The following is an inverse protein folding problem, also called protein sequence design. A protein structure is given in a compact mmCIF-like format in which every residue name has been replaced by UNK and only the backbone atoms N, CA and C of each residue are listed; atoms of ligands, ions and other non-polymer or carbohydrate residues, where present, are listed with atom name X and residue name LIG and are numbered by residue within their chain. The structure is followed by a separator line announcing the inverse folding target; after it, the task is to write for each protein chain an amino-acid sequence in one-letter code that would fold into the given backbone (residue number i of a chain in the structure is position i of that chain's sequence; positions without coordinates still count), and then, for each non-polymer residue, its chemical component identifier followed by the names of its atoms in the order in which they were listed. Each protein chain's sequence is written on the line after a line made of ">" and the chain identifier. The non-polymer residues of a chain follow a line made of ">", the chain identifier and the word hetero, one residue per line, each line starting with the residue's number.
data_IF_422635943986
#
_entry.id   IF_422635943986
#
_cell.length_a   1.000
_cell.length_b   1.000
_cell.length_c   1.000
_cell.angle_alpha   90.00
_cell.angle_beta   90.00
_cell.angle_gamma   90.00
#
_symmetry.space_group_name_H-M   'P 1'
#
loop_
_entity.id
_entity.type
_entity.pdbx_description
1 polymer ?
#
# COMPACT_ATOMS: atom_id res chain seq x y z
N UNK A 1 -2.54 22.67 101.02
CA UNK A 1 -1.68 23.60 99.93
C UNK A 1 -0.77 23.19 99.78
N UNK A 2 -0.69 22.04 99.34
CA UNK A 2 -0.18 20.89 98.58
C UNK A 2 -0.61 20.76 96.99
N UNK A 3 -2.12 20.47 96.48
CA UNK A 3 -2.27 19.99 95.80
C UNK A 3 -2.49 21.49 94.77
N UNK A 4 -2.13 22.63 95.62
CA UNK A 4 -2.27 23.77 94.58
C UNK A 4 -1.01 23.89 94.42
N UNK A 5 -0.15 23.76 94.94
CA UNK A 5 1.49 24.08 94.51
C UNK A 5 1.47 23.04 92.83
N UNK A 6 1.32 21.89 93.15
CA UNK A 6 1.45 20.61 92.40
C UNK A 6 0.92 21.26 91.07
N UNK A 7 -0.36 21.78 90.78
CA UNK A 7 -1.19 22.23 89.94
C UNK A 7 -0.76 23.38 89.29
N UNK A 8 -0.30 24.31 89.92
CA UNK A 8 0.31 25.17 89.45
C UNK A 8 1.76 25.04 88.87
N UNK A 9 2.61 24.29 88.76
CA UNK A 9 3.98 23.23 88.36
C UNK A 9 3.24 23.09 87.15
N UNK A 10 2.33 22.21 87.18
CA UNK A 10 2.06 21.39 85.73
C UNK A 10 1.46 22.24 84.89
N UNK A 11 0.91 23.43 85.00
CA UNK A 11 0.43 24.91 84.34
C UNK A 11 1.84 25.58 84.17
N UNK A 12 2.72 25.88 85.42
CA UNK A 12 4.22 26.22 84.28
C UNK A 12 5.07 25.21 83.01
N UNK A 13 4.81 24.11 83.97
CA UNK A 13 5.35 23.06 82.51
C UNK A 13 4.51 22.98 81.34
N UNK A 14 3.24 23.05 80.89
CA UNK A 14 2.36 23.00 80.12
C UNK A 14 2.56 24.07 79.26
N UNK A 15 2.78 25.44 79.92
CA UNK A 15 3.59 26.21 79.54
C UNK A 15 4.56 27.05 78.44
N UNK A 16 5.38 26.56 79.27
CA UNK A 16 6.86 26.05 78.50
C UNK A 16 6.75 25.21 77.38
N UNK A 17 5.86 24.40 77.14
CA UNK A 17 6.20 23.44 76.15
C UNK A 17 4.79 23.60 75.07
N UNK A 18 4.27 25.04 75.19
CA UNK A 18 3.53 25.78 74.34
C UNK A 18 4.59 26.43 73.51
N UNK A 19 5.23 27.16 73.29
CA UNK A 19 6.03 27.74 71.94
C UNK A 19 6.66 26.31 71.00
N UNK A 20 7.14 25.62 71.88
CA UNK A 20 7.05 24.41 70.77
C UNK A 20 6.53 23.45 70.31
N UNK A 21 5.24 23.23 71.18
CA UNK A 21 3.97 22.95 70.19
C UNK A 21 3.76 23.85 68.99
N UNK A 22 3.81 25.37 69.25
CA UNK A 22 3.31 26.07 68.35
C UNK A 22 4.41 26.16 66.83
N UNK A 23 5.78 25.53 67.51
CA UNK A 23 6.78 26.21 66.22
C UNK A 23 6.34 24.37 65.75
N UNK A 24 6.61 23.65 66.03
CA UNK A 24 6.26 21.76 65.70
C UNK A 24 5.28 21.99 64.51
N UNK A 25 3.94 22.46 65.00
CA UNK A 25 2.86 23.24 64.04
C UNK A 25 2.83 24.04 62.72
N UNK A 26 3.65 24.79 62.74
CA UNK A 26 4.18 26.06 61.43
C UNK A 26 4.98 25.28 61.18
N UNK A 27 5.96 24.41 61.14
CA UNK A 27 6.92 23.97 60.45
C UNK A 27 5.89 22.65 59.89
N UNK A 28 5.34 21.81 60.78
CA UNK A 28 4.33 20.88 59.85
C UNK A 28 3.53 21.53 58.90
N UNK A 29 2.90 22.60 59.12
CA UNK A 29 2.29 23.23 58.06
C UNK A 29 3.35 23.61 57.19
N UNK A 30 3.82 24.00 57.02
CA UNK A 30 4.78 24.77 56.18
C UNK A 30 5.47 23.57 55.31
N UNK A 31 5.58 22.34 55.64
CA UNK A 31 6.42 21.31 55.08
C UNK A 31 4.92 20.52 54.34
N UNK A 32 4.32 20.50 54.72
CA UNK A 32 2.48 20.48 54.02
C UNK A 32 2.07 21.31 52.87
N UNK A 33 2.27 22.28 53.07
CA UNK A 33 1.83 23.52 52.12
C UNK A 33 3.08 23.20 50.99
N UNK A 34 4.72 23.11 51.32
CA UNK A 34 5.76 23.00 50.63
C UNK A 34 5.42 21.95 49.30
N UNK A 35 4.96 20.83 50.22
CA UNK A 35 5.61 19.44 49.14
C UNK A 35 3.80 19.39 48.50
N UNK A 36 2.59 20.06 48.78
CA UNK A 36 1.49 20.44 48.26
C UNK A 36 1.63 21.02 46.90
N UNK A 37 2.85 21.50 46.95
CA UNK A 37 3.14 23.11 45.99
C UNK A 37 3.52 22.29 45.18
N UNK A 38 4.92 21.40 45.20
CA UNK A 38 5.93 20.67 44.81
C UNK A 38 5.03 19.15 43.74
N UNK A 39 4.24 18.88 44.74
CA UNK A 39 3.16 18.12 43.86
C UNK A 39 2.42 18.18 42.80
N UNK A 40 1.66 19.28 43.09
CA UNK A 40 1.22 20.13 41.68
C UNK A 40 1.54 20.63 40.73
N UNK A 41 2.78 21.18 40.80
CA UNK A 41 3.79 21.46 40.10
C UNK A 41 4.54 20.30 39.04
N UNK A 42 4.64 18.98 40.00
CA UNK A 42 4.84 17.58 39.35
C UNK A 42 3.49 17.41 38.06
N UNK A 43 2.56 17.26 39.04
CA UNK A 43 1.36 17.10 38.23
C UNK A 43 1.03 17.65 36.77
N UNK A 44 1.06 18.89 36.63
CA UNK A 44 0.92 20.10 35.46
C UNK A 44 2.46 19.87 34.65
N UNK A 45 3.35 19.48 35.62
CA UNK A 45 4.59 19.37 34.07
C UNK A 45 4.36 17.67 33.13
N UNK A 46 3.59 17.18 33.91
CA UNK A 46 3.35 15.34 33.88
C UNK A 46 2.38 15.38 32.21
N UNK A 47 1.24 16.30 32.88
CA UNK A 47 0.26 16.95 32.08
C UNK A 47 0.71 17.69 30.73
N UNK A 48 1.64 18.51 30.90
CA UNK A 48 2.10 19.20 29.46
C UNK A 48 2.89 17.91 28.74
N UNK A 49 4.01 17.29 29.39
CA UNK A 49 4.98 16.36 28.76
C UNK A 49 3.75 15.36 27.85
N UNK A 50 2.77 15.07 28.86
CA UNK A 50 1.81 14.00 28.11
C UNK A 50 1.04 14.59 26.79
N UNK A 51 0.29 15.72 26.56
CA UNK A 51 -0.37 16.53 25.83
C UNK A 51 0.82 16.45 24.70
N UNK A 52 2.52 17.16 25.20
CA UNK A 52 3.45 17.28 24.06
C UNK A 52 3.83 15.94 23.42
N UNK A 53 3.65 14.57 24.07
CA UNK A 53 3.80 12.84 23.59
C UNK A 53 2.50 12.82 22.17
N UNK A 54 1.60 13.21 23.31
CA UNK A 54 0.22 13.28 21.71
C UNK A 54 0.40 14.07 20.71
N UNK A 55 0.58 15.26 20.73
CA UNK A 55 0.78 15.89 19.93
C UNK A 55 1.88 15.43 18.60
N UNK A 56 3.03 14.77 19.01
CA UNK A 56 4.53 14.21 18.61
C UNK A 56 3.50 13.22 17.38
N UNK A 57 2.88 11.86 18.52
CA UNK A 57 2.03 10.80 17.86
C UNK A 57 1.05 11.11 16.86
N UNK A 58 0.43 12.34 16.99
CA UNK A 58 -0.62 12.91 15.84
C UNK A 58 0.17 13.62 14.50
N UNK A 59 0.84 14.32 14.90
CA UNK A 59 1.84 14.45 13.75
C UNK A 59 2.94 13.40 13.10
N UNK A 60 3.37 12.23 13.68
CA UNK A 60 4.22 10.89 13.19
C UNK A 60 3.47 10.04 12.27
N UNK A 61 1.65 10.07 13.01
CA UNK A 61 1.08 9.27 12.28
C UNK A 61 0.25 10.44 11.60
N UNK A 62 0.77 11.65 11.58
CA UNK A 62 0.08 12.57 9.74
C UNK A 62 1.53 11.80 8.86
N UNK A 63 2.18 12.03 9.37
CA UNK A 63 3.63 11.68 8.13
C UNK A 63 3.53 10.77 7.71
N UNK A 64 3.65 9.67 8.87
CA UNK A 64 3.13 8.19 7.95
C UNK A 64 2.37 7.71 7.57
N UNK A 65 1.31 7.89 7.29
CA UNK A 65 0.10 8.40 6.26
C UNK A 65 0.29 8.66 5.24
N UNK A 66 1.10 10.25 4.89
CA UNK A 66 1.65 11.48 3.87
C UNK A 66 2.72 9.91 3.07
N UNK A 67 4.12 9.54 4.20
CA UNK A 67 4.48 8.30 3.11
C UNK A 67 3.95 7.28 2.73
N UNK A 68 3.15 7.06 3.28
CA UNK A 68 2.74 5.73 2.93
C UNK A 68 1.95 6.04 1.32
N UNK A 69 0.98 7.14 1.58
CA UNK A 69 0.96 7.45 -0.05
C UNK A 69 1.39 7.93 -1.21
N UNK A 70 2.70 8.59 -0.54
CA UNK A 70 3.74 8.58 -1.23
C UNK A 70 4.53 7.25 -2.14
N UNK A 71 4.59 6.85 -1.58
CA UNK A 71 5.08 4.71 -1.75
C UNK A 71 4.24 4.36 -2.73
N UNK A 72 2.05 4.47 -2.32
CA UNK A 72 1.58 4.13 -2.46
C UNK A 72 1.16 4.50 -4.55
N UNK A 73 1.49 5.91 -4.83
CA UNK A 73 1.53 6.09 -5.49
C UNK A 73 2.78 6.15 -6.35
N UNK A 74 4.02 6.27 -6.54
CA UNK A 74 5.19 5.94 -6.82
C UNK A 74 5.17 4.01 -7.70
N UNK A 75 4.27 3.18 -6.45
CA UNK A 75 4.00 1.89 -7.35
C UNK A 75 3.23 1.94 -8.05
N UNK A 76 1.89 2.69 -7.89
CA UNK A 76 1.40 2.39 -9.24
C UNK A 76 1.77 3.07 -10.34
N UNK A 77 2.20 4.13 -10.05
CA UNK A 77 2.63 4.45 -11.28
C UNK A 77 3.86 4.00 -11.94
N UNK A 78 4.50 2.91 -11.47
CA UNK A 78 5.47 1.70 -12.42
C UNK A 78 4.54 0.54 -12.50
N UNK A 79 3.52 0.35 -12.16
CA UNK A 79 2.69 -0.63 -12.22
C UNK A 79 1.90 -0.52 -13.26
N UNK A 80 1.37 1.07 -13.32
CA UNK A 80 0.22 1.97 -14.39
C UNK A 80 1.47 1.37 -15.85
N UNK A 81 2.61 1.71 -15.76
CA UNK A 81 3.70 2.05 -17.15
C UNK A 81 3.83 0.86 -17.44
N UNK A 82 4.42 -0.02 -16.63
CA UNK A 82 4.51 -1.37 -17.32
C UNK A 82 3.12 -2.60 -17.62
N UNK A 83 1.71 -1.84 -17.03
CA UNK A 83 0.72 -2.39 -17.44
C UNK A 83 0.27 -1.71 -18.93
N UNK A 84 0.80 -0.86 -19.03
CA UNK A 84 0.26 0.14 -20.45
C UNK A 84 1.01 -0.87 -21.62
N UNK A 85 2.43 -0.95 -21.28
CA UNK A 85 3.51 -1.65 -22.22
C UNK A 85 2.76 -3.07 -22.56
N UNK A 86 2.68 -3.91 -21.88
CA UNK A 86 2.53 -5.26 -21.65
C UNK A 86 1.15 -5.32 -22.53
N UNK A 87 -0.22 -4.40 -22.41
CA UNK A 87 -1.13 -4.77 -22.90
C UNK A 87 -1.04 -4.07 -24.61
N UNK A 88 -0.46 -3.17 -24.81
CA UNK A 88 0.21 -2.89 -26.11
C UNK A 88 0.79 -4.13 -26.72
N UNK A 89 2.13 -5.25 -26.16
CA UNK A 89 2.48 -6.02 -26.57
C UNK A 89 1.58 -7.40 -26.84
N UNK A 90 0.45 -7.14 -25.85
CA UNK A 90 -0.66 -8.64 -26.13
C UNK A 90 -1.30 -8.33 -27.12
N UNK A 91 -1.56 -7.35 -27.53
CA UNK A 91 -2.24 -6.86 -29.17
C UNK A 91 -1.49 -7.61 -30.55
N UNK A 92 -0.39 -7.67 -29.95
CA UNK A 92 0.79 -8.02 -31.01
C UNK A 92 0.80 -9.61 -31.00
N UNK A 93 0.96 -10.02 -30.10
CA UNK A 93 1.08 -11.35 -29.62
C UNK A 93 -0.56 -12.08 -30.08
N UNK A 94 -1.36 -11.52 -29.78
CA UNK A 94 -2.78 -12.25 -30.32
C UNK A 94 -2.80 -12.14 -31.97
N UNK A 95 -2.20 -10.99 -32.35
CA UNK A 95 -2.47 -10.89 -33.76
C UNK A 95 -1.46 -12.22 -34.33
N UNK A 96 -0.36 -12.20 -33.66
CA UNK A 96 0.89 -13.42 -34.15
C UNK A 96 0.06 -14.96 -34.15
N UNK A 97 -0.43 -14.94 -32.81
CA UNK A 97 -1.21 -15.98 -32.89
C UNK A 97 -2.21 -16.41 -33.51
N UNK A 98 -3.03 -15.31 -33.68
CA UNK A 98 -4.16 -15.52 -35.03
C UNK A 98 -3.50 -16.00 -36.61
N UNK A 99 -2.57 -15.38 -36.74
CA UNK A 99 -2.00 -15.85 -37.99
C UNK A 99 -1.23 -16.88 -38.14
N UNK A 100 -0.52 -17.50 -36.95
CA UNK A 100 -0.65 -18.82 -36.62
C UNK A 100 -1.31 -19.79 -36.82
N UNK A 101 -2.59 -19.35 -36.54
CA UNK A 101 -3.80 -20.54 -36.38
C UNK A 101 -4.35 -20.14 -38.03
N UNK A 102 -4.23 -19.49 -38.50
CA UNK A 102 -4.70 -19.28 -39.50
C UNK A 102 -3.79 -19.70 -41.07
N UNK A 103 -2.46 -19.70 -40.75
CA UNK A 103 -1.77 -20.28 -41.75
C UNK A 103 -1.70 -21.48 -42.10
N UNK A 104 -2.01 -22.13 -40.47
CA UNK A 104 -1.76 -23.78 -40.48
C UNK A 104 -3.27 -24.67 -40.64
N UNK A 105 -3.98 -23.85 -41.56
CA UNK A 105 -5.35 -24.94 -41.81
C UNK A 105 -4.98 -26.84 -41.76
N UNK A 106 -5.58 -26.77 -41.63
CA UNK A 106 -5.89 -28.47 -41.21
C UNK A 106 -4.99 -29.62 -42.17
N UNK A 107 -3.96 -29.93 -41.17
CA UNK A 107 -2.55 -30.76 -41.77
C UNK A 107 -3.65 -32.49 -41.70
N UNK A 108 -3.90 -33.01 -42.72
CA UNK A 108 -4.49 -34.68 -42.59
C UNK A 108 -3.80 -34.97 -41.58
N UNK A 109 -4.39 -35.89 -40.60
CA UNK A 109 -4.01 -36.76 -39.75
C UNK A 109 -2.79 -37.32 -39.56
N UNK A 110 -2.62 -38.20 -40.96
CA UNK A 110 -1.86 -39.79 -40.77
C UNK A 110 -0.60 -39.34 -41.48
N UNK A 111 0.53 -38.40 -41.43
CA UNK A 111 1.13 -38.58 -42.16
C UNK A 111 2.84 -37.99 -40.67
N UNK A 112 3.91 -38.51 -41.19
CA UNK A 112 5.38 -38.43 -40.66
C UNK A 112 5.39 -36.82 -40.56
N UNK A 113 4.89 -36.09 -41.80
CA UNK A 113 4.92 -34.84 -41.81
C UNK A 113 4.02 -33.86 -41.19
N UNK A 114 2.89 -34.56 -40.48
CA UNK A 114 1.89 -33.76 -39.38
C UNK A 114 2.81 -33.36 -38.18
N UNK A 115 3.36 -34.58 -37.54
CA UNK A 115 4.19 -34.45 -35.93
C UNK A 115 5.39 -33.42 -36.66
N UNK A 116 6.12 -33.31 -37.59
CA UNK A 116 7.15 -32.24 -37.60
C UNK A 116 6.68 -30.97 -37.93
N UNK A 117 4.98 -31.08 -38.76
CA UNK A 117 4.66 -29.25 -38.69
C UNK A 117 4.04 -29.19 -37.18
N UNK A 118 3.65 -30.29 -37.07
CA UNK A 118 2.99 -30.02 -35.24
C UNK A 118 4.58 -29.30 -34.14
N UNK A 119 5.52 -30.01 -34.49
CA UNK A 119 6.57 -29.52 -33.45
C UNK A 119 7.09 -28.41 -33.76
N UNK A 120 7.15 -27.72 -35.31
CA UNK A 120 7.68 -26.88 -35.89
C UNK A 120 6.32 -25.73 -35.11
N UNK A 121 5.31 -26.02 -35.50
CA UNK A 121 4.05 -25.06 -34.15
C UNK A 121 4.38 -24.92 -32.86
N UNK A 122 4.42 -25.88 -32.55
CA UNK A 122 4.75 -25.91 -30.94
C UNK A 122 5.98 -25.00 -30.49
N UNK A 123 7.23 -24.84 -31.21
CA UNK A 123 7.87 -23.72 -31.38
C UNK A 123 7.69 -22.40 -31.38
N UNK A 124 6.96 -22.35 -32.25
CA UNK A 124 6.73 -21.23 -32.81
C UNK A 124 5.48 -20.25 -31.33
N UNK A 125 4.59 -21.01 -31.11
CA UNK A 125 3.57 -20.94 -29.45
C UNK A 125 4.62 -20.66 -28.48
N UNK A 126 4.97 -21.34 -28.13
CA UNK A 126 6.07 -21.31 -26.37
C UNK A 126 6.39 -19.96 -26.80
N UNK A 127 7.23 -19.19 -27.38
CA UNK A 127 7.75 -17.92 -27.08
C UNK A 127 6.78 -16.93 -26.47
N UNK A 128 5.12 -17.01 -27.04
CA UNK A 128 4.01 -16.84 -26.71
C UNK A 128 3.26 -16.88 -25.45
N UNK A 129 3.30 -18.51 -24.99
CA UNK A 129 3.26 -18.67 -24.16
C UNK A 129 4.02 -18.21 -22.56
N UNK A 130 5.52 -18.12 -22.89
CA UNK A 130 6.19 -18.02 -21.78
C UNK A 130 6.04 -16.47 -21.96
N UNK A 131 6.06 -15.51 -22.64
CA UNK A 131 5.55 -14.43 -23.01
C UNK A 131 4.55 -14.23 -21.63
N UNK A 132 3.26 -14.54 -22.34
CA UNK A 132 1.73 -14.44 -21.36
C UNK A 132 2.28 -14.79 -19.85
N UNK A 133 2.89 -15.91 -19.82
CA UNK A 133 3.11 -16.58 -17.98
C UNK A 133 4.23 -15.55 -17.25
N UNK A 134 5.11 -14.77 -17.58
CA UNK A 134 5.75 -13.73 -17.40
C UNK A 134 5.20 -12.09 -17.30
N UNK A 135 4.23 -11.83 -17.87
CA UNK A 135 2.86 -10.76 -17.68
C UNK A 135 1.70 -10.34 -17.62
N UNK A 136 1.12 -11.77 -17.51
CA UNK A 136 -0.08 -11.95 -17.08
C UNK A 136 -0.87 -11.10 -15.68
N UNK A 137 0.02 -10.97 -15.23
CA UNK A 137 -0.27 -10.06 -14.04
C UNK A 137 -0.78 -8.38 -14.41
N UNK A 138 -0.10 -8.33 -15.40
CA UNK A 138 -0.09 -6.57 -15.56
C UNK A 138 -1.31 -7.02 -16.90
N UNK A 139 -2.21 -7.97 -16.88
CA UNK A 139 -2.90 -7.95 -18.13
C UNK A 139 -4.65 -7.52 -17.34
N UNK A 140 -5.68 -7.05 -18.00
CA UNK A 140 -6.60 -7.09 -17.05
C UNK A 140 -7.57 -8.57 -17.11
N UNK A 141 -8.51 -8.85 -16.39
CA UNK A 141 -8.78 -10.11 -15.84
C UNK A 141 -9.15 -10.74 -17.12
N UNK A 142 -10.26 -9.89 -18.12
CA UNK A 142 -10.76 -10.19 -19.16
C UNK A 142 -9.61 -10.35 -20.62
N UNK A 143 -8.74 -9.68 -20.46
CA UNK A 143 -7.70 -10.19 -21.69
C UNK A 143 -6.91 -10.90 -21.28
N UNK A 144 -6.49 -11.76 -19.82
CA UNK A 144 -6.10 -12.51 -19.24
C UNK A 144 -6.63 -13.66 -19.85
N UNK A 145 -8.15 -14.23 -19.20
CA UNK A 145 -8.54 -15.03 -19.48
C UNK A 145 -9.43 -15.43 -20.59
N UNK A 146 -9.13 -14.65 -22.26
CA UNK A 146 -9.38 -14.53 -23.28
C UNK A 146 -7.68 -14.38 -23.99
N UNK A 147 -7.18 -13.98 -23.50
CA UNK A 147 -5.60 -15.06 -24.11
C UNK A 147 -5.42 -16.14 -23.91
N UNK A 148 -5.66 -16.74 -22.49
CA UNK A 148 -5.56 -18.04 -22.55
C UNK A 148 -5.90 -18.89 -23.14
N UNK A 149 -7.86 -18.60 -23.26
CA UNK A 149 -8.68 -19.67 -24.30
C UNK A 149 -8.40 -19.85 -25.65
N UNK A 150 -7.43 -18.51 -26.15
CA UNK A 150 -6.57 -18.14 -27.71
C UNK A 150 -5.52 -19.61 -27.30
N UNK A 151 -4.83 -19.38 -26.64
CA UNK A 151 -3.08 -20.32 -26.29
C UNK A 151 -4.23 -21.58 -26.55
N UNK A 152 -4.78 -22.01 -25.55
CA UNK A 152 -5.53 -23.29 -25.32
C UNK A 152 -6.48 -23.60 -26.98
N UNK A 153 -7.20 -23.14 -27.49
CA UNK A 153 -7.46 -23.31 -28.71
C UNK A 153 -6.31 -23.58 -29.81
N UNK A 154 -5.78 -23.06 -29.74
CA UNK A 154 -3.78 -23.45 -30.48
C UNK A 154 -3.65 -24.68 -30.28
N UNK A 155 -3.43 -25.16 -28.87
CA UNK A 155 -3.15 -26.11 -28.71
C UNK A 155 -4.17 -27.05 -29.22
N UNK A 156 -5.37 -27.12 -28.85
CA UNK A 156 -6.67 -27.89 -29.30
C UNK A 156 -6.84 -28.09 -30.96
N UNK A 157 -6.55 -26.65 -31.62
CA UNK A 157 -7.24 -26.95 -33.21
C UNK A 157 -5.92 -28.01 -33.83
N UNK A 158 -4.79 -28.34 -32.98
CA UNK A 158 -4.37 -29.18 -33.93
C UNK A 158 -4.27 -30.86 -33.57
N UNK A 159 -5.11 -31.06 -32.22
CA UNK A 159 -5.13 -32.07 -31.95
C UNK A 159 -6.79 -33.00 -32.54
N UNK A 160 -7.59 -31.80 -32.93
CA UNK A 160 -8.68 -32.23 -33.35
C UNK A 160 -9.39 -31.61 -34.79
N UNK A 161 -9.84 -32.57 -35.67
CA UNK A 161 -10.27 -32.20 -36.69
C UNK A 161 -11.79 -31.14 -36.77
N UNK A 162 -11.91 -30.10 -37.36
CA UNK A 162 -12.65 -29.22 -37.44
C UNK A 162 -12.90 -28.34 -36.29
N UNK A 163 -12.50 -27.04 -35.50
CA UNK A 163 -13.46 -25.73 -35.22
C UNK A 163 -14.64 -24.84 -36.19
N UNK A 164 -15.92 -25.09 -35.61
CA UNK A 164 -16.73 -24.53 -36.31
C UNK A 164 -15.91 -23.21 -36.54
N UNK A 165 -15.89 -22.29 -37.43
CA UNK A 165 -15.34 -21.07 -37.89
C UNK A 165 -15.90 -19.81 -36.97
N UNK A 166 -16.84 -20.07 -36.05
CA UNK A 166 -17.67 -19.01 -35.86
C UNK A 166 -16.98 -18.06 -34.40
N UNK A 167 -15.77 -18.56 -33.63
CA UNK A 167 -15.54 -17.81 -32.46
C UNK A 167 -14.29 -17.04 -33.08
N UNK A 168 -15.12 -16.00 -34.14
CA UNK A 168 -14.21 -14.52 -34.02
C UNK A 168 -13.29 -14.47 -32.88
N UNK A 169 -11.84 -14.32 -33.16
CA UNK A 169 -10.82 -14.05 -32.28
C UNK A 169 -11.46 -13.13 -31.69
N UNK A 170 -11.03 -12.32 -30.05
CA UNK A 170 -11.64 -11.37 -29.49
C UNK A 170 -10.86 -9.96 -29.84
N UNK A 171 -10.67 -10.05 -31.46
CA UNK A 171 -9.99 -8.78 -31.96
C UNK A 171 -10.63 -7.63 -31.21
N UNK A 172 -12.14 -7.68 -32.09
CA UNK A 172 -12.71 -6.44 -31.26
C UNK A 172 -12.66 -6.30 -29.75
N UNK A 173 -12.10 -6.78 -28.52
CA UNK A 173 -11.95 -6.45 -27.49
C UNK A 173 -10.46 -6.04 -27.39
N UNK A 174 -9.82 -6.50 -27.53
CA UNK A 174 -8.48 -5.94 -27.75
C UNK A 174 -8.08 -4.53 -28.96
N UNK A 175 -8.96 -4.13 -29.78
CA UNK A 175 -8.85 -2.61 -30.56
C UNK A 175 -9.69 -1.81 -30.00
N UNK A 176 -10.83 -2.18 -28.82
CA UNK A 176 -11.83 -1.44 -28.31
C UNK A 176 -10.29 -1.32 -26.81
N UNK A 177 -9.45 -2.01 -26.10
CA UNK A 177 -9.08 -1.70 -25.27
C UNK A 177 -7.62 -0.84 -25.84
N UNK A 178 -7.17 -1.38 -26.70
CA UNK A 178 -5.60 -0.62 -27.33
C UNK A 178 -6.13 1.47 -27.35
N UNK A 179 -7.64 1.28 -27.89
CA UNK A 179 -8.36 2.83 -27.58
C UNK A 179 -8.19 3.27 -26.17
N UNK A 180 -8.38 2.51 -25.91
CA UNK A 180 -8.94 2.82 -24.05
C UNK A 180 -7.55 2.72 -24.06
N UNK A 181 -6.28 2.27 -24.26
CA UNK A 181 -4.94 2.33 -23.48
C UNK A 181 -3.82 3.36 -24.21
N UNK A 182 -4.88 4.35 -25.86
CA UNK A 182 -3.98 5.35 -26.18
C UNK A 182 -4.56 6.55 -25.24
N UNK A 183 -6.04 6.11 -24.74
CA UNK A 183 -6.77 7.46 -23.71
C UNK A 183 -6.06 7.47 -22.50
N UNK A 184 -5.29 6.29 -22.43
CA UNK A 184 -4.93 6.38 -20.56
C UNK A 184 -3.40 6.59 -20.63
N UNK A 185 -2.70 6.42 -21.53
CA UNK A 185 -1.29 6.73 -22.50
C UNK A 185 -1.76 8.73 -22.63
N UNK A 186 -2.74 8.87 -23.30
CA UNK A 186 -2.43 10.24 -23.46
C UNK A 186 -2.59 11.05 -22.22
N UNK A 187 -3.74 10.46 -21.41
CA UNK A 187 -3.68 10.80 -19.94
C UNK A 187 -2.67 11.11 -19.10
N UNK A 188 -2.00 9.82 -18.77
CA UNK A 188 -1.02 9.28 -18.17
C UNK A 188 -0.27 10.59 -18.47
N UNK A 189 0.20 10.72 -19.68
CA UNK A 189 1.78 11.84 -20.40
C UNK A 189 0.69 13.09 -19.81
N UNK A 190 -0.24 13.55 -20.15
CA UNK A 190 -0.38 15.11 -19.64
C UNK A 190 -0.47 15.39 -18.28
N UNK A 191 -0.52 14.08 -17.32
CA UNK A 191 -0.31 13.81 -15.86
C UNK A 191 0.66 14.25 -15.40
N UNK A 192 1.94 13.56 -16.08
CA UNK A 192 2.81 13.21 -15.70
C UNK A 192 3.74 14.88 -16.16
N UNK A 193 3.35 15.14 -17.26
CA UNK A 193 3.70 16.66 -17.79
C UNK A 193 3.67 17.90 -16.76
N UNK A 194 2.18 17.60 -16.32
CA UNK A 194 1.41 18.60 -15.11
C UNK A 194 2.28 18.72 -13.74
N UNK A 195 2.96 16.89 -13.16
CA UNK A 195 2.95 16.98 -12.14
C UNK A 195 4.51 17.58 -12.54
N UNK A 196 5.80 17.43 -13.38
CA UNK A 196 7.49 17.80 -13.57
C UNK A 196 7.13 19.02 -13.29
N UNK A 197 5.68 20.09 -14.32
CA UNK A 197 6.03 21.32 -13.89
C UNK A 197 5.74 21.77 -12.46
N UNK A 198 5.21 20.73 -11.41
CA UNK A 198 4.81 21.59 -10.15
C UNK A 198 6.33 20.97 -9.50
N UNK A 199 6.90 19.97 -9.43
CA UNK A 199 8.16 19.75 -8.97
C UNK A 199 9.20 20.81 -9.57
N UNK A 200 9.12 21.69 -10.43
CA UNK A 200 10.61 22.42 -10.72
C UNK A 200 9.65 23.76 -10.15
N UNK A 201 8.79 23.77 -9.40
CA UNK A 201 7.84 25.15 -9.57
C UNK A 201 8.48 25.22 -7.86
N UNK A 202 8.41 23.93 -7.02
CA UNK A 202 9.00 23.64 -5.78
C UNK A 202 10.69 23.99 -5.37
N UNK A 203 10.96 23.85 -6.61
CA UNK A 203 12.52 24.12 -6.59
C UNK A 203 13.29 25.10 -7.13
N UNK A 204 12.63 26.24 -7.41
CA UNK A 204 12.65 27.60 -7.56
C UNK A 204 11.86 28.40 -6.16
#
# INVERSE_FOLDING_TARGET
>A
MEQTEQALNWVRILLSWAPHLITLIGVTISVYYLNRRELKKIETSNMHHKEEIEIQLRALNANLKEKQKERDFELSKIILEKSLSVMQEGYKKTIELNILLNADAPINVDSKEHIRKFQEFIQRIEPIKNWYNENCFYLPKIIRDDFLILINLSYDHIDRKFFDTKTTPPLNIWEKLIAVLKGIQENYQAFLDKYSILEKIDKD
#
